data_IF_250367223164
#
_entry.id   IF_250367223164
#
_cell.length_a   1.000
_cell.length_b   1.000
_cell.length_c   1.000
_cell.angle_alpha   90.00
_cell.angle_beta   90.00
_cell.angle_gamma   90.00
#
_symmetry.space_group_name_H-M   'P 1'
#
loop_
_entity.id
_entity.type
_entity.pdbx_description
1 polymer ?
#
# COMPACT_ATOMS: atom_id res chain seq x y z
N UNK A 1 -28.45 22.64 13.80
CA UNK A 1 -28.55 21.53 12.83
C UNK A 1 -27.35 20.83 12.29
N UNK A 2 -26.40 21.92 12.52
CA UNK A 2 -25.00 21.55 12.07
C UNK A 2 -24.25 20.92 12.89
N UNK A 3 -24.29 20.46 14.21
CA UNK A 3 -24.09 19.97 14.97
C UNK A 3 -24.17 18.30 14.52
N UNK A 4 -25.10 18.31 14.61
CA UNK A 4 -26.27 16.95 14.67
C UNK A 4 -25.02 16.11 13.13
N UNK A 5 -24.99 16.63 12.03
CA UNK A 5 -24.57 16.44 10.69
C UNK A 5 -23.07 16.08 10.84
N UNK A 6 -22.59 17.00 11.70
CA UNK A 6 -20.47 16.30 11.85
C UNK A 6 -20.67 14.88 13.24
N UNK A 7 -21.29 14.58 14.04
CA UNK A 7 -21.42 13.05 14.56
C UNK A 7 -21.69 12.38 14.11
N UNK A 8 -22.59 12.35 13.25
CA UNK A 8 -22.88 11.19 11.76
C UNK A 8 -21.54 11.46 11.20
N UNK A 9 -21.31 12.00 10.60
CA UNK A 9 -19.81 11.85 9.58
C UNK A 9 -18.81 11.34 10.56
N UNK A 10 -18.61 11.67 11.85
CA UNK A 10 -17.30 11.55 12.50
C UNK A 10 -17.52 9.69 12.84
N UNK A 11 -18.79 9.70 13.33
CA UNK A 11 -19.16 8.06 13.68
C UNK A 11 -18.99 7.22 12.60
N UNK A 12 -19.57 7.40 11.35
CA UNK A 12 -19.36 6.60 10.02
C UNK A 12 -18.04 6.79 9.64
N UNK A 13 -17.02 8.12 9.63
CA UNK A 13 -16.00 7.65 9.44
C UNK A 13 -14.30 6.74 10.33
N UNK A 14 -15.14 6.90 11.66
CA UNK A 14 -14.50 5.67 12.73
C UNK A 14 -15.06 4.43 12.42
N UNK A 15 -15.91 4.06 12.38
CA UNK A 15 -16.48 2.57 11.95
C UNK A 15 -15.64 2.03 10.59
N UNK A 16 -15.70 3.24 9.00
CA UNK A 16 -14.65 2.52 8.43
C UNK A 16 -13.41 2.80 8.43
N UNK A 17 -12.92 3.49 9.54
CA UNK A 17 -11.58 3.18 10.06
C UNK A 17 -11.21 1.73 10.57
N UNK A 18 -12.39 1.49 11.41
CA UNK A 18 -12.31 0.08 12.01
C UNK A 18 -12.40 -0.93 11.26
N UNK A 19 -13.34 -1.06 9.98
CA UNK A 19 -13.10 -2.10 9.22
C UNK A 19 -12.04 -2.26 8.32
N UNK A 20 -11.46 -0.95 8.03
CA UNK A 20 -10.13 -0.67 6.91
C UNK A 20 -8.99 -1.60 7.79
N UNK A 21 -9.05 -1.14 9.37
CA UNK A 21 -7.92 -1.89 10.30
C UNK A 21 -8.14 -3.48 9.96
N UNK A 22 -9.49 -3.77 10.32
CA UNK A 22 -9.67 -5.30 10.69
C UNK A 22 -9.22 -6.04 9.35
N UNK A 23 -9.59 -5.26 8.06
CA UNK A 23 -9.09 -5.86 6.41
C UNK A 23 -7.70 -6.13 6.53
N UNK A 24 -6.85 -4.86 6.78
CA UNK A 24 -5.29 -5.09 6.85
C UNK A 24 -4.95 -6.34 7.65
N UNK A 25 -5.01 -6.25 8.78
CA UNK A 25 -4.93 -7.44 9.56
C UNK A 25 -5.31 -8.61 9.36
N UNK A 26 -6.57 -8.73 8.87
CA UNK A 26 -6.82 -10.23 8.74
C UNK A 26 -6.30 -10.75 7.57
N UNK A 27 -5.74 -10.17 6.20
CA UNK A 27 -5.28 -9.79 4.72
C UNK A 27 -3.85 -10.53 5.71
N UNK A 28 -3.27 -9.73 6.46
CA UNK A 28 -1.59 -10.02 6.66
C UNK A 28 -1.91 -11.30 7.57
N UNK A 29 -2.52 -11.49 8.60
CA UNK A 29 -2.31 -12.72 9.14
C UNK A 29 -2.50 -14.05 8.82
N UNK A 30 -3.76 -13.89 7.53
CA UNK A 30 -3.54 -15.09 6.14
C UNK A 30 -2.84 -15.32 5.57
N UNK A 31 -2.10 -14.12 5.22
CA UNK A 31 -0.86 -14.79 4.09
C UNK A 31 -0.10 -15.09 5.20
N UNK A 32 0.43 -14.69 6.50
CA UNK A 32 1.66 -14.95 6.99
C UNK A 32 1.20 -16.33 7.48
N UNK A 33 0.10 -16.91 8.22
CA UNK A 33 0.09 -18.09 8.78
C UNK A 33 0.09 -19.05 7.16
N UNK A 34 -0.69 -18.90 6.40
CA UNK A 34 -0.73 -20.20 5.08
C UNK A 34 0.82 -19.89 4.76
N UNK A 35 2.00 -18.66 4.22
CA UNK A 35 2.95 -19.28 4.12
C UNK A 35 4.39 -19.89 5.23
N UNK A 36 3.47 -19.43 6.91
CA UNK A 36 4.73 -20.12 7.63
C UNK A 36 4.24 -21.96 7.79
N UNK A 37 3.19 -22.06 7.22
CA UNK A 37 2.32 -23.45 7.13
C UNK A 37 2.64 -24.39 6.38
N UNK A 38 2.89 -23.65 4.74
CA UNK A 38 3.82 -24.30 3.49
C UNK A 38 4.96 -23.99 3.79
N UNK A 39 5.30 -23.18 3.84
CA UNK A 39 6.44 -23.01 3.63
C UNK A 39 8.01 -22.45 4.89
N UNK A 40 7.59 -23.07 5.23
CA UNK A 40 8.21 -22.58 7.26
C UNK A 40 9.92 -22.54 7.03
N UNK A 41 10.54 -20.92 7.23
CA UNK A 41 11.50 -20.34 7.29
C UNK A 41 11.93 -19.64 5.80
N UNK A 42 10.90 -19.41 4.88
CA UNK A 42 11.46 -19.35 3.48
C UNK A 42 10.83 -17.32 3.49
N UNK A 43 9.93 -17.53 3.87
CA UNK A 43 8.99 -15.88 4.03
C UNK A 43 9.23 -15.34 4.90
N UNK A 44 8.89 -13.64 4.93
CA UNK A 44 8.59 -13.10 5.94
C UNK A 44 7.69 -11.85 5.34
N UNK A 45 6.12 -12.23 6.45
CA UNK A 45 5.52 -10.94 5.92
C UNK A 45 5.48 -9.95 7.31
N UNK A 46 5.60 -8.94 6.55
CA UNK A 46 6.22 -7.57 7.52
C UNK A 46 4.59 -6.91 7.51
N UNK A 47 3.79 -6.55 8.63
CA UNK A 47 2.97 -5.67 8.46
C UNK A 47 3.79 -4.21 8.32
N UNK A 48 2.84 -3.28 7.75
CA UNK A 48 3.38 -1.68 8.09
C UNK A 48 5.12 -1.50 7.23
N UNK A 49 5.49 -2.30 6.85
CA UNK A 49 7.21 -1.98 6.69
C UNK A 49 7.50 -0.60 6.66
N UNK A 50 8.83 0.01 6.96
CA UNK A 50 8.98 1.30 6.52
C UNK A 50 10.14 1.48 6.05
N UNK A 51 10.72 0.36 5.60
CA UNK A 51 11.80 0.68 4.79
C UNK A 51 11.05 1.01 3.16
N UNK A 52 9.69 1.14 2.81
CA UNK A 52 9.32 1.97 1.37
C UNK A 52 9.05 3.38 2.28
N UNK A 53 8.71 3.61 3.15
CA UNK A 53 8.89 4.90 3.99
C UNK A 53 10.17 6.34 3.14
N UNK A 54 11.07 4.82 3.19
CA UNK A 54 12.98 5.76 3.19
C UNK A 54 12.75 6.28 1.96
N UNK A 55 12.38 4.73 0.77
CA UNK A 55 12.25 4.73 -0.46
C UNK A 55 11.72 6.26 -0.96
N UNK A 56 10.65 6.36 -0.40
CA UNK A 56 9.58 7.17 -1.05
C UNK A 56 9.69 8.81 -0.78
N UNK A 57 10.71 9.04 0.32
CA UNK A 57 11.13 10.08 0.79
C UNK A 57 12.24 10.16 -0.14
N UNK A 58 13.25 9.40 -0.06
CA UNK A 58 14.21 10.08 -1.41
C UNK A 58 13.62 9.92 -2.51
N UNK A 59 12.65 9.33 -3.30
CA UNK A 59 11.80 9.76 -4.47
C UNK A 59 11.47 11.20 -4.69
N UNK A 60 11.11 11.61 -3.38
CA UNK A 60 10.55 12.96 -3.51
C UNK A 60 11.41 14.10 -3.42
N UNK A 61 13.06 13.45 -2.72
CA UNK A 61 13.71 14.77 -2.81
C UNK A 61 14.17 14.68 -4.26
N UNK A 62 14.48 13.21 -4.92
CA UNK A 62 15.34 13.55 -6.29
C UNK A 62 14.76 14.16 -7.15
N UNK A 63 13.45 14.19 -7.27
CA UNK A 63 12.60 14.76 -8.03
C UNK A 63 12.08 16.25 -7.84
N UNK A 64 12.80 16.89 -6.70
CA UNK A 64 12.60 18.23 -6.14
C UNK A 64 13.30 18.94 -5.34
N UNK A 65 14.83 19.14 -5.89
CA UNK A 65 16.03 18.92 -5.01
C UNK A 65 16.09 20.81 -4.88
N UNK A 66 15.63 21.58 -5.36
CA UNK A 66 15.59 22.96 -5.50
C UNK A 66 14.89 23.38 -3.97
N UNK A 67 13.77 22.50 -3.87
CA UNK A 67 12.58 22.82 -3.25
C UNK A 67 12.70 22.27 -1.87
N UNK A 68 13.65 21.14 -1.67
CA UNK A 68 13.99 20.72 -0.76
C UNK A 68 15.16 20.25 -0.49
N UNK A 69 15.82 20.52 0.22
CA UNK A 69 18.11 20.62 0.89
C UNK A 69 17.16 19.02 1.29
N UNK A 70 17.84 18.23 0.85
CA UNK A 70 17.73 17.12 1.18
C UNK A 70 18.71 16.64 2.34
N UNK A 71 18.60 16.90 3.50
CA UNK A 71 19.63 16.21 4.59
C UNK A 71 19.68 14.47 4.44
N UNK A 72 20.90 13.85 4.98
CA UNK A 72 20.93 13.14 4.64
C UNK A 72 19.74 11.97 5.73
N UNK A 73 19.60 12.64 6.69
CA UNK A 73 18.43 11.90 7.59
C UNK A 73 17.24 13.18 8.04
N UNK A 74 16.12 12.89 8.00
CA UNK A 74 14.85 14.31 7.91
C UNK A 74 15.25 14.91 9.49
N UNK A 75 15.27 15.70 9.77
CA UNK A 75 15.30 16.30 11.57
C UNK A 75 14.06 17.21 11.51
N UNK A 76 13.50 17.64 12.80
CA UNK A 76 12.25 18.28 12.93
C UNK A 76 12.85 19.55 12.65
N UNK A 77 13.79 19.97 12.18
CA UNK A 77 14.55 21.51 11.88
C UNK A 77 13.71 21.57 10.50
N UNK A 78 13.55 20.26 9.57
CA UNK A 78 13.73 20.43 8.10
C UNK A 78 12.05 21.39 7.98
N UNK A 79 12.00 22.48 7.47
CA UNK A 79 11.01 23.44 7.75
C UNK A 79 10.40 23.61 5.75
N UNK A 80 9.48 23.46 5.50
CA UNK A 80 9.34 24.04 4.14
C UNK A 80 7.63 24.60 4.52
N UNK A 81 8.07 26.36 3.78
CA UNK A 81 6.64 26.91 3.60
C UNK A 81 5.52 25.97 2.65
N UNK A 82 3.99 25.56 3.41
CA UNK A 82 3.47 25.38 2.49
C UNK A 82 1.84 26.31 1.95
N UNK A 83 2.28 26.90 0.96
CA UNK A 83 1.28 27.82 0.24
C UNK A 83 -0.05 28.32 0.42
N UNK A 84 -0.62 26.68 0.31
CA UNK A 84 -2.08 26.46 0.65
C UNK A 84 -2.78 26.84 2.16
N UNK A 85 -2.08 26.48 3.04
CA UNK A 85 -2.07 26.33 4.56
C UNK A 85 -1.52 27.73 5.08
N UNK A 86 -0.42 28.57 4.15
CA UNK A 86 0.21 29.57 4.89
C UNK A 86 0.92 29.10 5.83
N UNK A 87 1.35 28.25 6.06
CA UNK A 87 1.99 27.87 7.50
C UNK A 87 3.36 27.13 7.07
N UNK A 88 4.36 27.23 7.82
CA UNK A 88 5.69 26.49 8.13
C UNK A 88 5.45 25.16 8.77
N UNK A 89 5.35 23.82 7.62
CA UNK A 89 5.49 22.52 8.30
C UNK A 89 6.82 21.65 7.93
N UNK A 90 7.16 20.62 9.06
CA UNK A 90 8.33 20.09 9.23
C UNK A 90 8.41 18.87 7.92
N UNK A 91 9.17 18.76 7.57
CA UNK A 91 9.55 17.00 6.74
C UNK A 91 9.16 16.37 7.73
N UNK A 92 9.39 15.60 8.03
CA UNK A 92 9.78 14.54 9.11
C UNK A 92 8.32 14.56 9.61
N UNK A 93 7.47 15.58 10.03
CA UNK A 93 6.37 15.47 10.68
C UNK A 93 5.18 15.05 9.55
N UNK A 94 5.28 15.63 8.24
CA UNK A 94 4.32 15.46 7.19
C UNK A 94 4.93 13.36 6.80
N UNK A 95 5.95 13.00 6.78
CA UNK A 95 6.19 11.68 6.33
C UNK A 95 5.71 10.71 7.62
N UNK A 96 6.29 11.23 8.46
CA UNK A 96 5.63 10.63 10.11
C UNK A 96 4.42 10.77 10.26
N UNK A 97 3.60 11.83 9.90
CA UNK A 97 2.11 11.66 9.99
C UNK A 97 1.04 10.49 8.46
N UNK A 98 1.84 9.41 8.13
CA UNK A 98 1.32 8.82 7.47
C UNK A 98 0.75 9.84 6.19
N UNK A 99 1.47 11.07 4.99
CA UNK A 99 1.29 11.30 4.34
C UNK A 99 1.78 10.98 3.61
N UNK A 100 2.08 10.01 3.47
CA UNK A 100 2.93 9.45 2.57
C UNK A 100 2.73 8.45 1.60
N UNK A 101 3.21 7.41 2.61
CA UNK A 101 3.98 5.91 2.02
C UNK A 101 3.71 4.94 3.53
N UNK A 102 2.36 5.01 4.08
CA UNK A 102 2.63 3.73 4.89
C UNK A 102 1.82 2.41 3.96
N UNK A 103 2.87 1.44 3.38
CA UNK A 103 1.80 0.55 2.88
C UNK A 103 1.56 -0.38 3.77
N UNK A 104 0.45 -1.43 3.76
CA UNK A 104 0.04 -2.62 4.53
C UNK A 104 0.61 -3.85 4.81
N UNK A 105 1.41 -4.32 3.88
CA UNK A 105 2.15 -4.92 4.21
C UNK A 105 3.24 -5.43 3.18
N UNK A 106 4.22 -6.18 3.59
CA UNK A 106 5.17 -6.54 2.37
C UNK A 106 5.77 -8.36 2.96
N UNK A 107 5.63 -8.49 1.49
CA UNK A 107 6.22 -10.54 1.46
C UNK A 107 7.19 -10.01 1.16
N UNK A 108 8.45 -10.87 1.54
CA UNK A 108 10.18 -10.91 1.25
C UNK A 108 10.32 -12.43 1.13
N UNK A 109 10.94 -12.81 0.41
CA UNK A 109 11.53 -14.41 0.19
C UNK A 109 12.98 -14.17 0.79
N UNK A 110 13.47 -15.07 1.82
CA UNK A 110 14.58 -14.79 2.35
C UNK A 110 15.69 -14.66 1.64
N UNK A 111 15.75 -16.15 0.78
CA UNK A 111 16.85 -16.66 -0.04
C UNK A 111 16.90 -15.46 -1.05
N UNK A 112 16.16 -14.76 -1.89
CA UNK A 112 16.57 -14.05 -2.53
C UNK A 112 16.81 -12.80 -2.34
N UNK A 113 15.77 -12.29 -1.19
CA UNK A 113 16.03 -10.36 -0.80
C UNK A 113 14.48 -9.92 -1.39
N UNK A 114 13.96 -10.75 -2.28
CA UNK A 114 12.95 -9.97 -3.04
C UNK A 114 11.97 -9.65 -1.99
N UNK A 115 11.21 -8.31 -2.90
CA UNK A 115 10.19 -8.08 -2.46
C UNK A 115 8.82 -7.83 -2.55
N UNK A 116 7.72 -7.72 -2.33
CA UNK A 116 6.66 -6.86 -2.90
C UNK A 116 5.92 -6.28 -1.81
N UNK A 117 5.41 -5.21 -2.12
CA UNK A 117 4.45 -4.20 -1.64
C UNK A 117 3.01 -4.29 -1.60
N UNK A 118 2.22 -4.64 -0.58
CA UNK A 118 1.10 -4.86 -0.78
C UNK A 118 -0.27 -4.06 0.15
N UNK A 119 -0.77 -3.03 -0.87
CA UNK A 119 -1.92 -1.96 -0.57
C UNK A 119 -3.41 -2.82 -0.36
N UNK A 120 -3.91 -2.63 0.68
CA UNK A 120 -5.07 -3.03 1.25
C UNK A 120 -6.15 -1.81 1.63
N UNK A 121 -7.12 -2.60 0.53
CA UNK A 121 -8.08 -1.66 0.81
C UNK A 121 -9.49 -1.65 0.93
N UNK A 122 -9.92 -1.60 1.92
CA UNK A 122 -11.75 -1.74 2.69
C UNK A 122 -12.28 -0.82 1.41
N UNK A 123 -13.26 -1.27 0.97
CA UNK A 123 -14.64 -0.28 -0.37
C UNK A 123 -15.49 -0.75 0.25
N UNK A 124 -15.85 0.22 0.32
CA UNK A 124 -17.80 0.46 0.58
C UNK A 124 -18.26 0.79 -0.46
N UNK A 125 -19.30 0.76 -0.74
CA UNK A 125 -20.57 1.42 -2.08
C UNK A 125 -20.21 2.43 -2.62
N UNK A 126 -19.75 3.24 -1.75
CA UNK A 126 -19.37 5.01 -1.84
C UNK A 126 -18.16 5.70 -1.74
N UNK A 127 -17.37 4.34 -1.53
CA UNK A 127 -15.28 4.96 -1.40
C UNK A 127 -15.34 5.44 -2.54
N UNK A 128 -13.93 6.28 -2.01
CA UNK A 128 -12.77 6.48 -3.33
C UNK A 128 -11.33 5.43 -2.58
N UNK A 129 -11.37 4.44 -2.30
CA UNK A 129 -9.94 3.36 -1.87
C UNK A 129 -9.23 3.73 -2.56
N UNK A 130 -9.72 3.50 -4.34
CA UNK A 130 -8.74 3.23 -5.04
C UNK A 130 -8.48 4.50 -5.59
N UNK A 131 -8.33 5.63 -5.53
CA UNK A 131 -7.71 6.76 -5.90
C UNK A 131 -6.32 6.95 -4.62
N UNK A 132 -7.08 6.66 -3.38
CA UNK A 132 -5.65 6.65 -2.51
C UNK A 132 -4.72 5.46 -2.93
N UNK A 133 -4.57 4.03 -2.98
CA UNK A 133 -3.93 2.95 -3.61
C UNK A 133 -3.65 3.71 -4.99
N UNK A 134 -4.02 4.15 -5.62
CA UNK A 134 -3.59 4.87 -7.19
C UNK A 134 -2.16 5.37 -6.87
N UNK A 135 -1.86 6.12 -5.96
CA UNK A 135 -0.64 6.56 -5.93
C UNK A 135 0.84 6.06 -5.94
N UNK A 136 0.59 4.71 -5.73
CA UNK A 136 1.96 3.53 -6.00
C UNK A 136 1.62 2.88 -7.33
N UNK A 137 0.37 3.35 -7.98
CA UNK A 137 0.73 2.60 -9.41
C UNK A 137 1.82 3.36 -10.41
N UNK A 138 1.77 4.75 -10.27
CA UNK A 138 2.31 5.72 -11.37
C UNK A 138 3.84 4.73 -11.74
N UNK A 139 4.18 4.73 -12.87
CA UNK A 139 5.44 4.03 -13.63
C UNK A 139 6.65 4.67 -12.97
N UNK A 140 6.78 6.32 -12.51
CA UNK A 140 7.80 6.76 -11.86
C UNK A 140 8.11 6.37 -10.67
N UNK A 141 6.95 5.98 -9.60
CA UNK A 141 7.45 5.67 -8.49
C UNK A 141 7.75 3.69 -8.40
N UNK A 142 7.14 3.33 -9.45
CA UNK A 142 7.50 1.80 -9.71
C UNK A 142 8.72 1.71 -10.13
N UNK A 143 9.36 2.89 -10.93
CA UNK A 143 10.78 2.37 -11.57
C UNK A 143 11.73 2.49 -11.02
N UNK A 144 11.35 4.40 -9.91
CA UNK A 144 12.38 4.17 -8.41
C UNK A 144 12.46 2.96 -7.29
N UNK A 145 11.08 2.50 -7.29
CA UNK A 145 11.94 1.35 -6.19
C UNK A 145 12.32 0.10 -7.10
N UNK A 146 12.27 -0.04 -8.75
CA UNK A 146 12.80 -1.45 -9.22
C UNK A 146 14.02 -0.80 -8.97
N UNK A 147 14.58 0.60 -9.27
CA UNK A 147 16.01 0.58 -9.41
C UNK A 147 16.78 0.49 -7.91
N UNK A 148 16.06 0.75 -7.34
CA UNK A 148 16.26 0.87 -6.13
C UNK A 148 16.79 -0.77 -5.28
N UNK A 149 15.98 -1.61 -5.35
CA UNK A 149 15.98 -2.99 -4.91
C UNK A 149 16.38 -4.02 -6.22
N UNK A 150 17.06 -3.33 -7.41
CA UNK A 150 17.29 -4.08 -8.53
C UNK A 150 16.43 -5.37 -9.22
N UNK A 151 15.22 -5.08 -8.95
CA UNK A 151 14.15 -5.38 -9.43
C UNK A 151 13.77 -5.16 -10.85
N UNK A 152 13.15 -5.98 -11.53
CA UNK A 152 12.22 -5.75 -12.96
C UNK A 152 10.90 -6.25 -12.65
N UNK A 153 10.44 -6.56 -11.97
CA UNK A 153 8.73 -6.92 -11.96
C UNK A 153 7.98 -5.25 -11.09
N UNK A 154 6.55 -5.23 -10.89
CA UNK A 154 6.23 -4.54 -10.35
C UNK A 154 6.47 -4.62 -9.01
N UNK A 155 6.97 -4.03 -8.15
CA UNK A 155 7.07 -4.39 -6.60
C UNK A 155 5.61 -3.83 -5.54
N UNK A 156 5.03 -3.33 -6.31
CA UNK A 156 3.35 -3.07 -5.75
C UNK A 156 2.56 -3.90 -6.08
N UNK A 157 1.11 -4.67 -5.03
CA UNK A 157 0.51 -5.47 -5.25
C UNK A 157 -0.96 -5.00 -4.42
N UNK A 158 -2.06 -4.88 -4.89
CA UNK A 158 -2.95 -4.47 -4.31
C UNK A 158 -4.24 -5.31 -3.74
N UNK A 159 -4.91 -5.17 -2.87
CA UNK A 159 -5.69 -6.23 -2.14
C UNK A 159 -7.03 -5.60 -2.08
N UNK A 160 -8.08 -5.53 -3.02
CA UNK A 160 -9.29 -4.82 -2.66
C UNK A 160 -10.17 -5.81 -1.92
N UNK A 161 -10.99 -5.12 -0.67
CA UNK A 161 -11.89 -6.02 0.19
C UNK A 161 -13.08 -5.12 0.21
N UNK A 162 -14.03 -5.71 1.30
CA UNK A 162 -15.03 -4.88 1.35
C UNK A 162 -16.91 -5.41 0.37
N UNK A 163 -17.72 -4.34 0.32
CA UNK A 163 -18.71 -4.46 -0.85
C UNK A 163 -18.53 -5.04 -2.22
N UNK A 164 -17.39 -4.21 -2.26
CA UNK A 164 -17.20 -3.99 -3.85
C UNK A 164 -16.40 -5.23 -4.02
N UNK A 165 -15.67 -6.48 -3.49
CA UNK A 165 -15.10 -7.22 -4.09
C UNK A 165 -15.78 -7.87 -5.04
N UNK A 166 -16.77 -8.04 -5.13
CA UNK A 166 -17.67 -9.00 -6.17
C UNK A 166 -17.99 -8.15 -7.35
N UNK A 167 -17.95 -7.24 -8.02
CA UNK A 167 -18.35 -6.41 -8.37
C UNK A 167 -17.61 -6.41 -9.74
N UNK A 168 -17.67 -6.88 -10.73
CA UNK A 168 -17.28 -6.61 -12.18
C UNK A 168 -16.67 -5.27 -12.60
N UNK A 169 -17.33 -4.96 -12.35
CA UNK A 169 -17.51 -3.40 -12.78
C UNK A 169 -16.43 -2.84 -12.18
N UNK A 170 -16.64 -2.66 -11.26
CA UNK A 170 -15.48 -2.24 -10.18
C UNK A 170 -13.92 -2.62 -10.66
N UNK A 171 -13.70 -3.78 -10.57
CA UNK A 171 -12.56 -4.34 -11.00
C UNK A 171 -12.25 -3.79 -12.21
N UNK A 172 -12.69 -3.64 -13.37
CA UNK A 172 -13.00 -3.13 -14.95
C UNK A 172 -12.33 -1.59 -14.90
N UNK A 173 -13.37 -1.43 -14.29
CA UNK A 173 -12.55 0.34 -13.67
C UNK A 173 -11.10 0.45 -13.10
N UNK A 174 -10.93 -0.42 -12.20
CA UNK A 174 -9.74 -0.41 -11.26
C UNK A 174 -8.61 -0.99 -12.74
N UNK A 175 -8.90 -1.85 -13.59
CA UNK A 175 -7.59 -1.89 -14.85
C UNK A 175 -7.94 -1.16 -15.69
N UNK A 176 -8.71 -0.31 -15.92
CA UNK A 176 -8.88 0.28 -17.15
C UNK A 176 -8.71 1.84 -16.73
N UNK A 177 -9.18 2.48 -15.88
CA UNK A 177 -9.20 3.83 -15.40
C UNK A 177 -8.29 4.30 -14.67
N UNK A 178 -7.89 3.15 -13.59
CA UNK A 178 -6.56 3.42 -12.54
C UNK A 178 -5.49 2.91 -13.44
N UNK A 179 -5.05 2.35 -14.46
CA UNK A 179 -4.04 1.59 -14.70
C UNK A 179 -3.62 0.42 -13.48
N UNK A 180 -4.26 -0.10 -12.67
CA UNK A 180 -3.93 -1.35 -12.62
C UNK A 180 -3.80 -2.85 -12.97
N UNK A 181 -2.22 -3.12 -12.96
CA UNK A 181 -1.66 -4.21 -13.48
C UNK A 181 -2.50 -5.44 -13.16
N UNK A 182 -3.40 -6.83 -13.71
CA UNK A 182 -4.24 -7.75 -13.53
C UNK A 182 -3.39 -8.42 -12.54
N UNK A 183 -1.86 -8.87 -12.87
CA UNK A 183 -1.30 -9.45 -12.03
C UNK A 183 -0.76 -9.22 -10.51
N UNK A 184 -1.14 -7.73 -10.37
CA UNK A 184 -1.04 -6.85 -9.35
C UNK A 184 -2.39 -6.75 -8.50
N UNK A 185 -3.23 -7.26 -9.12
CA UNK A 185 -4.93 -6.49 -8.26
C UNK A 185 -5.46 -7.75 -8.58
N UNK A 186 -6.05 -7.95 -7.05
CA UNK A 186 -6.57 -8.91 -6.66
C UNK A 186 -7.61 -8.52 -5.68
N UNK A 187 -9.26 -8.97 -5.59
CA UNK A 187 -10.24 -8.70 -4.89
C UNK A 187 -10.86 -10.06 -4.20
N UNK A 188 -10.83 -10.04 -2.41
CA UNK A 188 -11.06 -10.92 -1.97
C UNK A 188 -11.50 -10.62 -0.48
N UNK A 189 -12.26 -11.29 0.07
CA UNK A 189 -12.27 -10.91 1.79
C UNK A 189 -12.59 -12.06 2.36
N UNK A 190 -12.88 -11.89 3.91
CA UNK A 190 -12.64 -12.97 4.98
C UNK A 190 -13.82 -13.74 4.88
N UNK A 191 -14.50 -13.88 4.31
CA UNK A 191 -15.97 -14.40 3.84
C UNK A 191 -15.87 -15.10 2.86
N UNK A 192 -15.51 -14.84 1.74
CA UNK A 192 -14.75 -15.59 0.76
C UNK A 192 -13.88 -17.10 1.05
N UNK A 193 -13.96 -17.85 0.26
CA UNK A 193 -12.83 -19.36 -0.10
C UNK A 193 -11.36 -18.77 0.19
N UNK A 194 -11.00 -19.87 1.13
CA UNK A 194 -9.15 -18.68 0.90
C UNK A 194 -8.72 -19.61 -0.50
N UNK A 195 -9.21 -20.44 -1.24
CA UNK A 195 -8.17 -21.20 -2.08
C UNK A 195 -8.09 -19.92 -3.74
N UNK A 196 -9.22 -19.15 -3.75
CA UNK A 196 -8.51 -18.31 -4.79
C UNK A 196 -7.59 -17.04 -4.46
N UNK A 197 -7.19 -16.93 -2.83
CA UNK A 197 -6.14 -15.75 -2.52
C UNK A 197 -4.76 -16.96 -2.62
N UNK A 198 -5.08 -18.36 -2.19
CA UNK A 198 -3.53 -18.94 -2.07
C UNK A 198 -3.15 -19.51 -3.94
N UNK A 199 -4.15 -19.26 -4.54
CA UNK A 199 -3.99 -19.37 -6.15
C UNK A 199 -3.34 -18.05 -6.45
N UNK A 200 -3.65 -16.96 -6.21
CA UNK A 200 -3.15 -15.68 -6.20
C UNK A 200 -1.65 -15.84 -6.07
N UNK A 201 -1.16 -16.11 -5.04
CA UNK A 201 -0.08 -16.09 -4.20
C UNK A 201 0.79 -16.91 -4.68
N UNK A 202 0.52 -18.06 -5.13
CA UNK A 202 1.13 -19.19 -5.59
C UNK A 202 1.53 -19.33 -7.26
N UNK A 203 0.77 -18.31 -7.66
CA UNK A 203 0.66 -18.33 -9.54
C UNK A 203 1.77 -16.97 -9.73
N UNK A 204 0.82 -16.21 -9.22
CA UNK A 204 1.52 -14.87 -9.40
C UNK A 204 2.42 -13.87 -8.57
N UNK A 205 2.43 -13.95 -7.05
CA UNK A 205 3.20 -13.23 -6.08
C UNK A 205 4.54 -13.76 -5.88
N UNK A 206 4.14 -15.21 -5.53
CA UNK A 206 5.44 -15.71 -5.08
C UNK A 206 6.64 -16.18 -6.38
N UNK A 207 6.44 -16.42 -7.41
CA UNK A 207 7.36 -16.60 -8.19
C UNK A 207 7.95 -15.75 -8.89
N UNK A 208 7.42 -14.37 -8.90
CA UNK A 208 8.01 -13.20 -8.72
C UNK A 208 9.27 -12.78 -8.05
N UNK A 209 9.17 -13.69 -6.52
CA UNK A 209 9.88 -13.19 -5.57
C UNK A 209 10.89 -14.64 -5.58
N UNK A 210 10.42 -15.58 -5.75
CA UNK A 210 11.77 -16.98 -5.77
C UNK A 210 12.42 -16.77 -6.76
N UNK A 211 12.30 -16.59 -8.11
CA UNK A 211 12.86 -16.54 -9.11
C UNK A 211 14.48 -16.36 -9.07
N UNK A 212 15.50 -16.91 -9.76
CA UNK A 212 16.31 -16.78 -9.62
C UNK A 212 17.01 -15.21 -10.67
N UNK A 213 17.84 -14.37 -9.87
CA UNK A 213 18.08 -13.29 -11.05
C UNK A 213 18.97 -13.77 -11.98
#
# INVERSE_FOLDING_TARGET
MEKHHLSQRDNWQAEANQGAVLAEKTFVNTVRNYLDDKYPGEWIVTPKPQDLRQIYYEYTYERNPERYAKPEQPTDSDVWYCPTLKQFRTLKRQFASGGGCEIDCKIEHIRSGKKIFIEVKNQGPAGNAHERAAKYATPSIISHVQKKFNISYNPFAYMFTGEMVDRLDYRVELETTYGFAQDCLFMWSKDHPLEPLVQWLESTILPKLSAAS
#
